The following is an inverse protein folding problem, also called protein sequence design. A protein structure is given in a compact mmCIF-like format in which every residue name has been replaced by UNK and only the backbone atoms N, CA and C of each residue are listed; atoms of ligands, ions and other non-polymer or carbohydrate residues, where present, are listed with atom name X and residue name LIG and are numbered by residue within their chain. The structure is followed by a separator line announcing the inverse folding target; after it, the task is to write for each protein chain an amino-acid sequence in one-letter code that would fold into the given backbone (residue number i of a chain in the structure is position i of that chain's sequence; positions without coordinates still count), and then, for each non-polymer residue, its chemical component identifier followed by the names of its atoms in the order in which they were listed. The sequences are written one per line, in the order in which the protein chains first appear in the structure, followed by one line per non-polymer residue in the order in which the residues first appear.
data_IF_948954053287
#
_entry.id   IF_948954053287
#
_cell.length_a   1.000
_cell.length_b   1.000
_cell.length_c   1.000
_cell.angle_alpha   90.00
_cell.angle_beta   90.00
_cell.angle_gamma   90.00
#
_symmetry.space_group_name_H-M   'P 1'
#
loop_
_entity.id
_entity.type
_entity.pdbx_description
1 polymer ?
#
# COMPACT_ATOMS: atom_id res chain seq x y z
N UNK A 1 16.58 -7.81 27.11
CA UNK A 1 15.16 -8.42 26.70
C UNK A 1 14.58 -8.77 27.17
N UNK A 2 13.15 -8.61 27.52
CA UNK A 2 12.10 -9.17 28.52
C UNK A 2 12.12 -10.48 28.25
N UNK A 3 11.51 -11.24 29.77
CA UNK A 3 11.89 -12.26 29.77
C UNK A 3 10.13 -13.03 30.15
N UNK A 4 10.12 -13.83 29.40
CA UNK A 4 8.16 -14.25 29.58
C UNK A 4 8.15 -14.96 30.88
N UNK A 5 6.67 -14.23 31.40
CA UNK A 5 6.14 -15.09 32.68
C UNK A 5 4.86 -15.41 32.42
N UNK A 6 5.18 -16.60 32.48
CA UNK A 6 3.80 -17.93 32.55
C UNK A 6 2.89 -17.50 33.59
N UNK A 7 1.61 -17.90 33.47
CA UNK A 7 0.53 -18.05 33.91
C UNK A 7 0.50 -19.23 35.21
N UNK A 8 0.54 -19.43 36.40
CA UNK A 8 0.38 -20.02 37.22
C UNK A 8 -0.24 -21.64 36.88
N UNK A 9 0.22 -22.97 36.60
CA UNK A 9 -0.30 -24.22 35.98
C UNK A 9 -0.12 -24.57 34.30
N UNK A 10 0.70 -23.33 33.83
CA UNK A 10 1.44 -23.37 32.42
C UNK A 10 2.14 -24.84 32.64
N UNK A 11 2.85 -25.48 31.55
CA UNK A 11 3.82 -26.33 31.25
C UNK A 11 4.80 -25.06 30.62
N UNK A 12 6.07 -24.75 31.53
CA UNK A 12 7.13 -23.64 31.30
C UNK A 12 7.64 -24.27 29.59
N UNK A 13 8.07 -25.71 29.48
CA UNK A 13 8.89 -26.16 28.18
C UNK A 13 8.15 -25.64 26.91
N UNK A 14 6.82 -25.98 27.30
CA UNK A 14 5.76 -26.38 26.01
C UNK A 14 5.18 -24.56 25.80
N UNK A 15 5.10 -24.03 26.63
CA UNK A 15 4.80 -22.58 26.49
C UNK A 15 5.88 -22.29 25.76
N UNK A 16 7.09 -22.24 26.08
CA UNK A 16 8.56 -21.24 25.84
C UNK A 16 8.68 -21.79 24.47
N UNK A 17 8.60 -23.38 23.91
CA UNK A 17 8.62 -23.32 22.47
C UNK A 17 7.50 -23.32 21.09
N UNK A 18 6.40 -23.00 22.11
CA UNK A 18 5.09 -22.32 21.46
C UNK A 18 5.78 -21.03 21.19
N UNK A 19 5.99 -20.35 21.86
CA UNK A 19 6.13 -18.55 22.50
C UNK A 19 7.29 -18.79 21.44
N UNK A 20 8.24 -19.35 21.00
CA UNK A 20 9.55 -18.64 19.63
C UNK A 20 8.91 -18.93 18.87
N UNK A 21 7.98 -19.62 18.27
CA UNK A 21 7.51 -19.91 17.07
C UNK A 21 6.81 -18.64 16.76
N UNK A 22 6.15 -17.47 17.17
CA UNK A 22 5.08 -16.78 17.71
C UNK A 22 6.33 -14.99 17.75
N UNK A 23 7.59 -15.04 18.23
CA UNK A 23 8.56 -14.36 18.40
C UNK A 23 9.48 -14.07 16.75
N UNK A 24 9.83 -12.90 16.83
CA UNK A 24 10.86 -12.64 15.50
C UNK A 24 12.54 -13.49 16.04
N UNK A 25 11.99 -15.08 14.96
CA UNK A 25 13.65 -15.39 15.89
C UNK A 25 14.48 -15.31 14.21
N UNK A 26 15.50 -15.58 14.13
CA UNK A 26 16.77 -15.93 12.97
C UNK A 26 15.77 -16.62 12.10
N UNK A 27 15.59 -16.58 10.70
CA UNK A 27 14.57 -17.35 9.60
C UNK A 27 13.35 -17.64 10.56
N UNK A 28 12.90 -17.13 11.39
CA UNK A 28 10.90 -17.18 11.75
C UNK A 28 10.71 -16.10 11.15
N UNK A 29 8.94 -16.65 11.19
CA UNK A 29 8.09 -15.80 10.32
C UNK A 29 7.47 -14.96 11.31
N UNK A 30 7.47 -15.54 12.36
CA UNK A 30 7.01 -14.55 13.98
C UNK A 30 7.44 -13.25 14.30
N UNK A 31 5.90 -12.78 14.22
CA UNK A 31 5.65 -10.93 14.35
C UNK A 31 5.60 -10.36 15.58
N UNK A 32 5.11 -11.33 16.41
CA UNK A 32 4.51 -11.49 17.75
C UNK A 32 5.41 -10.45 19.22
N UNK A 33 5.31 -9.54 19.68
CA UNK A 33 6.91 -9.02 20.27
C UNK A 33 6.10 -9.26 21.74
N UNK A 34 7.43 -9.14 22.79
CA UNK A 34 6.25 -9.60 24.30
C UNK A 34 6.76 -8.13 24.89
N UNK A 35 5.92 -7.94 25.73
CA UNK A 35 5.56 -6.92 26.65
C UNK A 35 6.47 -6.69 27.02
N UNK A 36 6.79 -5.41 27.51
CA UNK A 36 8.00 -5.08 28.48
C UNK A 36 7.87 -5.92 29.98
N UNK A 37 6.82 -5.84 30.38
CA UNK A 37 6.81 -7.19 31.58
C UNK A 37 6.97 -8.72 31.67
N UNK A 38 7.07 -9.23 30.53
CA UNK A 38 6.77 -10.23 29.88
C UNK A 38 5.56 -10.88 30.17
N UNK A 39 4.97 -9.94 30.05
CA UNK A 39 3.15 -10.98 30.71
C UNK A 39 2.17 -11.07 29.86
N UNK A 40 2.58 -10.27 28.35
CA UNK A 40 1.54 -10.09 27.45
C UNK A 40 2.09 -10.47 25.51
N UNK A 41 1.36 -10.83 25.02
CA UNK A 41 2.40 -10.60 23.47
C UNK A 41 1.32 -9.71 22.43
N UNK A 42 2.07 -8.57 22.12
CA UNK A 42 1.67 -7.90 20.95
C UNK A 42 2.12 -7.55 19.86
N UNK A 43 0.88 -7.62 19.00
CA UNK A 43 1.26 -7.39 17.63
C UNK A 43 0.19 -6.20 17.12
N UNK A 44 0.63 -5.57 15.80
CA UNK A 44 0.03 -4.76 14.88
C UNK A 44 -0.50 -5.86 13.63
N UNK A 45 -1.65 -5.29 13.65
CA UNK A 45 -2.76 -6.03 12.16
C UNK A 45 -2.56 -5.29 11.08
N UNK A 46 -2.09 -4.92 9.74
CA UNK A 46 -3.03 -3.80 9.04
C UNK A 46 -3.70 -4.51 7.42
N UNK A 47 -4.68 -4.00 7.42
CA UNK A 47 -5.42 -4.00 6.29
C UNK A 47 -5.44 -3.07 5.32
N UNK A 48 -6.18 -3.47 3.57
CA UNK A 48 -6.55 -2.89 2.51
C UNK A 48 -7.08 -1.27 3.44
N UNK A 49 -8.11 -1.41 3.88
CA UNK A 49 -9.46 -1.23 3.73
C UNK A 49 -9.64 -1.43 5.78
N UNK A 50 -10.75 -0.45 6.60
CA UNK A 50 -11.75 -0.33 7.60
C UNK A 50 -12.07 -1.73 7.46
N UNK A 51 -13.27 -2.19 6.02
CA UNK A 51 -13.75 -3.09 6.15
C UNK A 51 -13.31 -4.52 6.38
N UNK A 52 -12.03 -4.39 5.84
CA UNK A 52 -10.98 -5.93 6.02
C UNK A 52 -10.94 -6.35 7.52
N UNK A 53 -10.13 -5.15 7.91
CA UNK A 53 -9.91 -5.09 9.63
C UNK A 53 -10.65 -5.37 10.30
N UNK A 54 -12.42 -5.24 10.21
CA UNK A 54 -13.68 -5.11 11.17
C UNK A 54 -14.36 -6.84 10.75
N UNK A 55 -13.95 -7.42 9.25
CA UNK A 55 -14.17 -8.57 8.90
C UNK A 55 -12.96 -9.31 9.77
N UNK A 56 -11.57 -8.98 9.74
CA UNK A 56 -10.92 -10.00 10.62
C UNK A 56 -11.38 -10.01 11.82
N UNK A 57 -11.60 -8.53 13.08
CA UNK A 57 -11.76 -8.27 14.18
C UNK A 57 -13.09 -9.42 14.74
N UNK A 58 -14.35 -9.54 13.33
CA UNK A 58 -15.28 -10.44 13.68
C UNK A 58 -14.76 -11.92 13.83
N UNK A 59 -14.13 -12.05 12.64
CA UNK A 59 -13.50 -13.68 12.64
C UNK A 59 -12.55 -13.98 14.25
N UNK A 60 -11.59 -12.92 15.01
CA UNK A 60 -11.14 -13.68 15.92
C UNK A 60 -12.00 -13.17 17.41
N UNK A 61 -13.29 -12.25 17.22
CA UNK A 61 -14.26 -12.12 18.59
C UNK A 61 -14.75 -13.26 18.13
N UNK A 62 -15.46 -13.99 17.16
CA UNK A 62 -15.92 -15.57 17.08
C UNK A 62 -15.29 -16.43 17.81
N UNK A 63 -13.56 -16.87 17.41
CA UNK A 63 -12.77 -17.36 17.90
C UNK A 63 -12.66 -17.38 19.56
N UNK A 64 -12.45 -16.01 19.95
CA UNK A 64 -12.60 -15.44 21.40
C UNK A 64 -13.63 -16.69 22.49
N UNK A 65 -14.76 -16.06 21.83
CA UNK A 65 -16.14 -16.69 21.89
C UNK A 65 -16.26 -18.27 22.64
N UNK A 66 -15.53 -18.66 21.46
CA UNK A 66 -15.00 -20.78 21.80
C UNK A 66 -14.06 -20.69 22.98
N UNK A 67 -12.78 -19.86 22.71
CA UNK A 67 -11.82 -19.96 23.66
C UNK A 67 -12.08 -19.72 24.88
N UNK A 68 -13.71 -19.01 25.61
CA UNK A 68 -13.54 -18.20 26.18
C UNK A 68 -12.85 -17.13 27.03
N UNK A 69 -11.56 -16.55 26.16
CA UNK A 69 -10.57 -15.76 26.30
C UNK A 69 -10.65 -14.69 25.65
N UNK A 70 -10.37 -13.37 25.83
CA UNK A 70 -10.70 -12.24 24.89
C UNK A 70 -9.46 -11.18 24.84
N UNK A 71 -8.52 -10.51 23.62
CA UNK A 71 -7.60 -9.51 23.57
C UNK A 71 -7.96 -8.68 24.70
N UNK A 72 -6.78 -7.73 24.29
CA UNK A 72 -6.60 -6.05 24.82
C UNK A 72 -6.63 -5.69 23.21
N UNK A 73 -6.89 -4.89 22.70
CA UNK A 73 -7.67 -4.50 21.31
C UNK A 73 -7.23 -2.82 21.05
N UNK A 74 -7.28 -2.35 20.24
CA UNK A 74 -7.42 -0.62 19.55
C UNK A 74 -6.86 -0.81 17.91
N UNK A 75 -7.94 -0.04 17.44
CA UNK A 75 -8.38 0.70 16.22
C UNK A 75 -7.36 1.63 16.26
N UNK A 76 -6.36 1.83 15.64
CA UNK A 76 -5.48 3.15 15.71
C UNK A 76 -4.08 3.21 16.51
N UNK A 77 -3.02 3.78 15.62
CA UNK A 77 -1.87 3.59 16.70
C UNK A 77 -1.94 3.78 17.93
N UNK A 78 -1.44 2.27 18.71
CA UNK A 78 -0.71 2.73 20.19
C UNK A 78 -0.02 3.98 20.31
N UNK A 79 -0.47 4.30 21.70
CA UNK A 79 0.31 5.80 22.63
C UNK A 79 1.61 5.71 22.12
N UNK A 80 2.28 4.85 21.68
CA UNK A 80 4.37 5.57 21.79
C UNK A 80 4.68 5.72 20.08
N UNK A 81 3.96 5.75 18.96
CA UNK A 81 4.35 5.96 17.76
C UNK A 81 4.21 7.45 17.27
N UNK A 82 3.15 8.23 18.28
CA UNK A 82 2.02 9.63 17.76
C UNK A 82 3.05 10.84 18.17
N UNK A 83 4.25 11.30 17.52
CA UNK A 83 4.82 11.94 17.56
C UNK A 83 5.22 12.84 16.35
N UNK A 84 5.48 12.31 14.99
CA UNK A 84 5.47 12.96 14.12
C UNK A 84 5.02 12.54 12.97
N UNK A 85 4.19 13.52 12.53
CA UNK A 85 3.18 13.15 11.07
C UNK A 85 1.62 13.04 11.47
N UNK A 86 1.18 13.77 11.50
CA UNK A 86 -0.46 14.40 10.76
C UNK A 86 -1.36 13.23 10.94
N UNK A 87 -1.78 12.92 12.07
CA UNK A 87 -3.10 12.01 12.33
C UNK A 87 -4.47 11.67 10.71
N UNK A 88 -3.82 11.29 9.61
CA UNK A 88 -5.14 10.54 9.24
C UNK A 88 -5.44 9.24 10.12
N UNK A 89 -6.64 9.42 10.82
CA UNK A 89 -6.88 8.14 11.60
C UNK A 89 -6.89 6.64 10.60
N UNK A 90 -5.72 6.26 10.71
CA UNK A 90 -5.12 4.69 9.73
C UNK A 90 -6.40 3.71 10.49
N UNK A 91 -7.55 3.51 9.98
CA UNK A 91 -8.74 2.58 10.44
C UNK A 91 -8.31 1.48 9.95
N UNK A 92 -7.38 1.05 8.98
CA UNK A 92 -6.87 -0.23 8.60
C UNK A 92 -5.58 -0.65 9.09
N UNK A 93 -5.13 -0.27 10.56
CA UNK A 93 -4.56 -0.48 11.60
C UNK A 93 -5.16 -1.21 12.74
N UNK A 94 -4.63 -2.40 13.30
CA UNK A 94 -5.07 -2.80 14.42
C UNK A 94 -4.24 -3.23 15.31
N UNK A 95 -4.49 -2.97 16.71
CA UNK A 95 -3.00 -3.82 17.60
C UNK A 95 -4.20 -4.19 18.78
N UNK A 96 -3.47 -5.65 19.01
CA UNK A 96 -3.87 -6.97 19.35
C UNK A 96 -2.71 -7.20 20.53
N UNK A 97 -3.07 -7.41 21.49
CA UNK A 97 -2.30 -7.97 23.16
C UNK A 97 -3.19 -9.04 23.67
N UNK A 98 -2.27 -10.22 23.87
CA UNK A 98 -3.12 -11.08 24.65
C UNK A 98 -2.00 -11.50 25.94
N UNK A 99 -3.41 -11.89 27.27
CA UNK A 99 -2.55 -12.05 28.16
C UNK A 99 -3.72 -12.78 29.18
N UNK A 100 -2.81 -13.46 30.24
CA UNK A 100 -4.21 -14.16 30.80
C UNK A 100 -4.25 -13.10 32.34
N UNK A 101 -5.53 -12.49 32.46
CA UNK A 101 -5.39 -11.83 34.36
C UNK A 101 -5.26 -12.71 35.24
N UNK A 102 -5.78 -13.61 34.91
CA UNK A 102 -6.46 -14.80 36.25
C UNK A 102 -5.54 -16.25 35.90
N UNK A 103 -5.29 -16.82 36.59
CA UNK A 103 -3.70 -16.43 37.61
C UNK A 103 -2.92 -15.57 36.66
N UNK A 104 -2.49 -14.06 36.74
CA UNK A 104 -1.62 -13.36 36.13
C UNK A 104 -0.33 -13.64 35.14
N UNK A 105 -0.32 -14.16 33.50
CA UNK A 105 1.06 -14.40 33.18
C UNK A 105 0.11 -14.44 31.55
N UNK A 106 1.17 -15.30 30.93
CA UNK A 106 0.66 -15.76 29.41
C UNK A 106 0.48 -17.11 29.96
N UNK A 107 -0.87 -17.40 29.38
CA UNK A 107 -1.05 -19.00 28.79
C UNK A 107 -0.89 -19.60 27.48
N UNK A 108 -1.70 -20.59 27.97
CA UNK A 108 -1.56 -21.67 26.38
C UNK A 108 -2.78 -20.61 25.79
N UNK A 109 -3.90 -20.51 26.26
CA UNK A 109 -5.23 -19.60 24.89
C UNK A 109 -4.79 -18.52 24.71
N UNK A 110 -3.94 -17.68 25.20
CA UNK A 110 -2.56 -16.49 24.46
C UNK A 110 -2.42 -16.95 23.21
N UNK A 111 -1.15 -17.99 23.26
CA UNK A 111 -0.23 -18.36 22.23
C UNK A 111 -1.10 -18.85 20.61
N UNK A 112 -2.34 -19.69 21.77
CA UNK A 112 -3.36 -20.43 20.51
C UNK A 112 -4.14 -19.24 19.71
N UNK A 113 -4.41 -18.30 20.29
CA UNK A 113 -5.23 -17.06 19.77
C UNK A 113 -4.41 -16.29 19.25
N UNK A 114 -3.38 -15.93 19.45
CA UNK A 114 -2.06 -15.04 18.98
C UNK A 114 -2.00 -16.13 17.27
N UNK A 115 -1.53 -18.06 17.44
CA UNK A 115 -1.66 -18.44 16.17
C UNK A 115 -2.99 -18.30 15.44
N UNK A 116 -3.91 -18.40 15.92
CA UNK A 116 -5.62 -17.93 15.12
C UNK A 116 -5.07 -17.00 14.41
N UNK A 117 -4.91 -15.74 15.16
CA UNK A 117 -4.91 -14.52 14.44
C UNK A 117 -4.13 -14.61 13.71
N UNK A 118 -2.80 -14.92 13.56
CA UNK A 118 -1.39 -15.14 12.44
C UNK A 118 -2.36 -15.77 10.95
N UNK A 119 -2.96 -17.13 11.28
CA UNK A 119 -4.16 -17.88 10.04
C UNK A 119 -4.85 -16.66 9.63
N UNK A 120 -5.79 -16.78 10.16
CA UNK A 120 -6.99 -15.32 10.26
C UNK A 120 -6.56 -13.84 9.31
N UNK A 121 -5.30 -13.50 9.81
CA UNK A 121 -4.52 -11.97 9.23
C UNK A 121 -4.26 -12.36 7.82
N UNK A 122 -3.70 -13.84 7.25
CA UNK A 122 -3.15 -14.56 5.84
C UNK A 122 -4.60 -14.02 5.50
N UNK A 123 -5.38 -15.00 5.96
CA UNK A 123 -6.83 -15.41 5.10
C UNK A 123 -7.82 -13.99 4.56
N UNK A 124 -7.31 -12.99 5.50
CA UNK A 124 -8.09 -11.72 5.58
C UNK A 124 -7.49 -10.73 4.25
N UNK A 125 -5.80 -11.24 4.17
CA UNK A 125 -5.44 -10.43 3.17
C UNK A 125 -4.76 -9.45 4.06
N UNK A 126 -3.93 -9.71 5.15
CA UNK A 126 -2.69 -8.59 6.24
C UNK A 126 -1.74 -8.05 4.95
N UNK A 127 -1.90 -6.53 5.18
CA UNK A 127 -0.86 -6.05 3.82
C UNK A 127 0.64 -6.25 4.78
N UNK A 128 1.50 -6.87 4.37
CA UNK A 128 3.05 -6.96 5.31
C UNK A 128 4.05 -5.75 4.11
N UNK A 129 4.34 -5.25 4.95
CA UNK A 129 5.75 -4.69 4.00
C UNK A 129 6.15 -5.46 3.49
N UNK A 130 6.87 -5.22 2.41
CA UNK A 130 7.11 -4.44 0.97
C UNK A 130 5.81 -4.75 -0.15
N UNK A 131 4.77 -4.36 -0.73
CA UNK A 131 3.74 -4.41 -1.80
C UNK A 131 3.64 -2.96 -2.26
N UNK A 132 4.45 -2.06 -1.93
CA UNK A 132 4.08 -0.66 -2.83
C UNK A 132 5.26 -0.93 -4.10
N UNK A 133 6.24 -1.87 -3.61
CA UNK A 133 7.47 -1.92 -4.85
C UNK A 133 6.49 -2.74 -6.51
N UNK A 134 6.09 -3.91 -5.67
CA UNK A 134 5.42 -4.74 -7.07
C UNK A 134 3.91 -4.27 -7.58
N UNK A 135 3.19 -3.03 -7.63
CA UNK A 135 2.44 -2.65 -7.59
C UNK A 135 2.39 -1.62 -8.79
N UNK A 136 3.39 -0.79 -8.75
CA UNK A 136 4.38 0.12 -9.47
C UNK A 136 4.43 -0.33 -10.19
N UNK A 137 5.19 -1.39 -10.63
CA UNK A 137 5.84 -2.52 -12.02
C UNK A 137 4.24 -2.71 -12.77
N UNK A 138 3.75 -3.35 -11.97
CA UNK A 138 1.98 -3.76 -12.73
C UNK A 138 1.59 -2.92 -13.56
N UNK A 139 1.57 -1.57 -12.65
CA UNK A 139 0.39 -0.78 -12.98
C UNK A 139 1.34 0.12 -14.62
N UNK A 140 2.77 0.02 -14.78
CA UNK A 140 3.49 0.79 -15.33
C UNK A 140 3.23 -0.30 -16.99
N UNK A 141 2.74 -1.34 -16.87
CA UNK A 141 2.97 -2.57 -18.39
C UNK A 141 1.75 -2.56 -18.66
N UNK A 142 0.30 -1.54 -18.45
CA UNK A 142 -0.68 -1.48 -19.14
C UNK A 142 -0.69 0.58 -19.04
N UNK A 143 -0.11 1.29 -20.00
CA UNK A 143 -1.21 2.15 -20.35
C UNK A 143 -0.97 1.83 -22.01
N UNK A 144 -2.53 1.64 -22.30
CA UNK A 144 -2.75 1.69 -23.76
C UNK A 144 -1.86 2.94 -24.43
N UNK A 145 -2.02 2.80 -26.09
CA UNK A 145 -1.35 3.17 -27.00
C UNK A 145 -2.94 4.15 -27.20
N UNK A 146 -2.35 5.68 -26.70
CA UNK A 146 -3.33 6.93 -27.42
C UNK A 146 -2.53 7.66 -27.13
N UNK A 147 -1.24 8.23 -27.15
CA UNK A 147 -0.58 9.19 -27.49
C UNK A 147 -0.08 9.17 -28.80
N UNK A 148 -0.19 8.32 -30.02
CA UNK A 148 -0.03 8.06 -31.01
C UNK A 148 -0.83 8.86 -32.13
N UNK A 149 -2.40 9.50 -31.93
CA UNK A 149 -2.96 9.98 -32.39
C UNK A 149 -2.92 10.92 -32.54
N UNK A 150 -3.08 11.66 -31.24
CA UNK A 150 -2.76 12.93 -31.36
C UNK A 150 -1.63 13.97 -32.00
N UNK A 151 -0.38 13.26 -32.00
CA UNK A 151 0.83 13.81 -32.14
C UNK A 151 0.60 13.94 -33.59
N UNK A 152 0.31 12.52 -34.21
CA UNK A 152 -0.38 12.71 -35.68
C UNK A 152 -0.74 13.79 -36.11
N UNK A 153 -2.05 13.78 -35.62
CA UNK A 153 -3.21 15.22 -36.14
C UNK A 153 -2.08 16.53 -36.00
N UNK A 154 -1.42 16.45 -34.90
CA UNK A 154 -0.79 17.93 -34.75
C UNK A 154 0.78 18.18 -35.83
N UNK A 155 0.81 17.16 -36.24
CA UNK A 155 2.05 17.23 -37.22
C UNK A 155 1.68 16.87 -38.82
N UNK A 156 0.61 16.58 -39.19
CA UNK A 156 -0.58 17.10 -40.36
C UNK A 156 -0.82 18.31 -40.33
N UNK A 157 -1.50 18.72 -39.30
CA UNK A 157 -1.91 19.97 -39.57
C UNK A 157 -1.10 21.19 -39.37
N UNK A 158 0.56 21.04 -39.12
CA UNK A 158 1.78 21.97 -39.27
C UNK A 158 2.27 21.57 -40.54
N UNK A 159 2.19 20.11 -41.46
CA UNK A 159 2.34 20.36 -42.65
C UNK A 159 1.16 21.19 -43.60
N UNK A 160 0.31 21.38 -43.46
CA UNK A 160 -0.80 21.88 -44.28
C UNK A 160 -0.38 23.43 -43.61
N UNK A 161 0.39 24.05 -42.70
CA UNK A 161 0.44 25.77 -42.63
C UNK A 161 1.52 25.77 -43.40
N UNK A 162 2.26 25.21 -43.86
CA UNK A 162 3.44 25.03 -44.69
C UNK A 162 3.79 25.10 -46.11
N UNK A 163 2.68 25.46 -46.84
CA UNK A 163 2.47 25.80 -48.23
C UNK A 163 2.69 27.23 -48.48
N UNK A 164 4.00 27.14 -49.30
CA UNK A 164 4.55 28.40 -49.85
C UNK A 164 3.16 29.30 -50.32
N UNK A 165 2.54 30.06 -50.73
CA UNK A 165 2.17 30.97 -51.93
C UNK A 165 2.86 31.74 -52.60
N UNK A 166 3.56 31.16 -53.73
CA UNK A 166 3.68 31.12 -54.93
C UNK A 166 3.26 30.95 -56.49
N UNK A 167 2.35 31.93 -56.55
CA UNK A 167 1.86 31.88 -57.72
C UNK A 167 0.86 33.41 -58.21
N UNK A 168 1.05 34.29 -58.61
CA UNK A 168 0.09 35.48 -59.31
C UNK A 168 0.58 36.73 -58.84
N UNK A 169 1.59 37.52 -59.95
CA UNK A 169 1.26 38.65 -60.32
C UNK A 169 2.60 38.69 -61.24
N UNK A 170 3.11 39.57 -62.62
CA UNK A 170 2.26 40.26 -62.81
C UNK A 170 2.24 40.02 -64.37
N UNK A 171 0.90 39.87 -65.24
CA UNK A 171 0.54 40.30 -66.61
C UNK A 171 0.81 41.98 -66.93
N UNK A 172 1.72 41.99 -68.01
CA UNK A 172 1.56 43.64 -67.99
C UNK A 172 0.67 43.63 -69.29
N UNK A 173 -0.11 44.76 -68.75
CA UNK A 173 -0.83 45.52 -70.26
C UNK A 173 -1.04 46.69 -69.83
N UNK A 174 -0.59 47.56 -71.01
CA UNK A 174 -1.09 49.07 -71.43
C UNK A 174 0.15 49.78 -72.17
N UNK A 175 0.03 49.40 -73.18
CA UNK A 175 -0.45 50.31 -74.06
C UNK A 175 0.25 51.80 -74.53
N UNK A 176 0.36 51.24 -76.25
CA UNK A 176 0.68 52.92 -77.23
C UNK A 176 1.41 53.91 -76.65
N UNK A 177 2.26 54.55 -77.65
CA UNK A 177 2.96 55.43 -77.99
C UNK A 177 4.05 56.05 -78.12
N UNK A 178 4.26 56.38 -79.37
CA UNK A 178 5.14 56.89 -80.60
C UNK A 178 6.61 57.35 -79.76
N UNK A 179 7.39 56.45 -81.04
CA UNK A 179 7.90 57.85 -81.92
C UNK A 179 9.32 57.44 -82.72
N UNK A 180 9.39 57.89 -83.92
CA UNK A 180 10.03 57.81 -84.93
C UNK A 180 11.66 58.35 -85.01
N UNK A 181 12.66 57.40 -85.70
CA UNK A 181 13.88 58.13 -85.20
C UNK A 181 15.32 57.26 -86.46
N UNK A 182 14.64 57.23 -87.60
CA UNK A 182 15.22 57.06 -88.90
C UNK A 182 17.16 57.58 -88.70
N UNK A 183 18.39 56.58 -88.45
CA UNK A 183 19.54 57.64 -88.25
C UNK A 183 19.70 58.25 -89.87
N UNK A 184 21.07 58.60 -90.18
CA UNK A 184 21.32 59.19 -91.46
C UNK A 184 21.74 58.75 -92.61
N UNK A 185 21.46 58.59 -93.85
CA UNK A 185 21.89 58.83 -95.20
C UNK A 185 21.18 59.59 -95.96
#
# INVERSE_FOLDING_TARGET
MPSATFSPGSDPVFMKAALAKLLPTRGGDGRWTLSDDGQAIERSFKFKNFTKTWDFMTAVSLQCKIKNHHPEWSNGSNKHQTEELGRIMNFALLFVGWTTHSPRGLSSKDLDLAAICDALARDFGEVIGDSSEQQHQKNQQKKPVVASEEQQQQQQQQQQQQSPLSTLANEAVTSAGGDCGCGPK
#
